data_IF_705249536876
#
_entry.id   IF_705249536876
#
_cell.length_a   1.000
_cell.length_b   1.000
_cell.length_c   1.000
_cell.angle_alpha   90.00
_cell.angle_beta   90.00
_cell.angle_gamma   90.00
#
_symmetry.space_group_name_H-M   'P 1'
#
loop_
_entity.id
_entity.type
_entity.pdbx_description
1 polymer ?
#
# COMPACT_ATOMS: atom_id res chain seq x y z
N UNK A 1 -20.31 21.34 -6.81
CA UNK A 1 -19.49 20.43 -6.17
C UNK A 1 -18.12 19.83 -7.40
N UNK A 2 -16.64 19.93 -7.02
CA UNK A 2 -16.15 19.36 -8.26
C UNK A 2 -16.02 17.85 -7.97
N UNK A 3 -15.38 16.83 -9.02
CA UNK A 3 -15.43 15.80 -8.97
C UNK A 3 -14.17 15.16 -8.88
N UNK A 4 -13.38 14.44 -8.33
CA UNK A 4 -11.80 14.05 -8.24
C UNK A 4 -12.12 12.36 -8.94
N UNK A 5 -11.42 12.52 -9.85
CA UNK A 5 -11.05 10.65 -10.25
C UNK A 5 -9.57 10.28 -9.55
N UNK A 6 -9.55 9.22 -8.85
CA UNK A 6 -8.25 8.52 -8.60
C UNK A 6 -7.97 7.44 -9.07
N UNK A 7 -7.08 7.20 -9.34
CA UNK A 7 -6.34 6.01 -10.40
C UNK A 7 -4.77 5.65 -9.39
N UNK A 8 -5.02 4.45 -8.98
CA UNK A 8 -4.30 3.18 -8.40
C UNK A 8 -3.95 2.03 -9.48
N UNK A 9 -2.44 2.45 -10.29
CA UNK A 9 -2.85 1.06 -11.35
C UNK A 9 -0.97 0.69 -10.73
N UNK A 10 -1.32 -0.88 -10.93
CA UNK A 10 -0.29 -1.56 -10.38
C UNK A 10 0.23 -2.37 -11.68
N UNK A 11 1.13 -3.51 -11.98
CA UNK A 11 1.65 -4.25 -13.47
C UNK A 11 0.46 -4.78 -13.71
N UNK A 12 -0.80 -5.75 -12.82
CA UNK A 12 -1.56 -5.98 -13.26
C UNK A 12 -2.57 -6.38 -12.94
N UNK A 13 -2.87 -4.84 -12.06
CA UNK A 13 -4.23 -4.16 -11.91
C UNK A 13 -4.38 -2.80 -11.87
N UNK A 14 -5.72 -2.39 -11.89
CA UNK A 14 -5.92 -0.84 -12.18
C UNK A 14 -7.15 -0.45 -11.35
N UNK A 15 -6.94 0.28 -9.90
CA UNK A 15 -8.18 0.85 -9.51
C UNK A 15 -8.56 2.06 -9.52
N UNK A 16 -10.05 2.58 -9.81
CA UNK A 16 -10.54 4.01 -9.90
C UNK A 16 -11.62 3.92 -9.05
N UNK A 17 -11.68 5.16 -8.76
CA UNK A 17 -12.74 5.86 -8.09
C UNK A 17 -12.98 7.46 -8.08
N UNK A 18 -14.14 7.34 -8.08
CA UNK A 18 -14.54 9.11 -8.15
C UNK A 18 -15.22 9.68 -6.76
N UNK A 19 -14.65 10.84 -6.59
CA UNK A 19 -15.30 11.61 -5.55
C UNK A 19 -15.86 12.90 -5.48
N UNK A 20 -16.79 13.01 -4.80
CA UNK A 20 -17.36 14.45 -4.88
C UNK A 20 -17.05 15.25 -3.69
N UNK A 21 -15.98 16.32 -3.69
CA UNK A 21 -15.60 16.91 -3.08
C UNK A 21 -16.80 18.13 -2.66
N UNK A 22 -16.46 18.65 -1.58
CA UNK A 22 -17.66 19.87 -1.08
C UNK A 22 -16.66 20.64 -0.33
N UNK A 23 -16.63 21.95 -0.62
CA UNK A 23 -16.32 23.14 0.82
C UNK A 23 -14.77 22.76 1.09
N UNK A 24 -14.10 21.91 -0.01
CA UNK A 24 -12.53 21.54 0.23
C UNK A 24 -12.01 20.15 1.42
N UNK A 25 -13.31 20.07 1.61
CA UNK A 25 -13.21 18.76 2.37
C UNK A 25 -13.64 17.67 1.92
N UNK A 26 -12.58 16.32 1.93
CA UNK A 26 -12.81 14.95 1.24
C UNK A 26 -14.20 14.49 1.31
N UNK A 27 -14.19 14.13 -0.27
CA UNK A 27 -15.17 13.77 -0.89
C UNK A 27 -16.12 13.04 -0.42
N UNK A 28 -17.12 12.76 -0.80
CA UNK A 28 -18.06 11.38 -1.05
C UNK A 28 -17.90 11.06 -1.97
N UNK A 29 -17.37 9.46 -1.54
CA UNK A 29 -17.47 8.27 -2.74
C UNK A 29 -18.84 8.21 -3.78
N UNK A 30 -18.54 8.03 -4.89
CA UNK A 30 -20.01 8.25 -5.72
C UNK A 30 -19.84 6.58 -6.29
N UNK A 31 -18.81 6.41 -6.81
CA UNK A 31 -19.00 4.75 -8.06
C UNK A 31 -16.73 4.64 -7.55
N UNK A 32 -17.03 3.19 -8.05
CA UNK A 32 -15.39 3.08 -8.71
C UNK A 32 -15.21 1.69 -9.08
N UNK A 33 -14.74 1.10 -9.55
CA UNK A 33 -14.27 -0.24 -9.98
C UNK A 33 -13.02 -0.87 -9.83
N UNK A 34 -12.59 -1.97 -9.98
CA UNK A 34 -10.78 -2.46 -10.12
C UNK A 34 -11.21 -3.76 -11.25
N UNK A 35 -9.81 -3.25 -11.85
CA UNK A 35 -9.39 -4.81 -13.29
C UNK A 35 -8.61 -5.02 -12.12
N UNK A 36 -8.29 -6.57 -11.73
CA UNK A 36 -7.49 -6.64 -10.98
C UNK A 36 -6.98 -8.39 -12.39
N UNK A 37 -5.97 -9.07 -11.98
CA UNK A 37 -5.45 -9.89 -13.12
C UNK A 37 -5.09 -9.62 -14.43
N UNK A 38 -4.84 -9.04 -14.75
CA UNK A 38 -5.09 -7.78 -16.19
C UNK A 38 -3.97 -8.73 -16.90
N UNK A 39 -3.89 -8.91 -17.91
CA UNK A 39 -2.75 -9.52 -18.90
C UNK A 39 -2.71 -10.81 -18.91
N UNK A 40 -3.83 -11.55 -18.13
CA UNK A 40 -3.65 -13.07 -17.65
C UNK A 40 -5.40 -13.69 -17.82
N UNK A 41 -6.05 -12.88 -16.69
CA UNK A 41 -7.60 -13.83 -15.86
C UNK A 41 -7.89 -12.26 -15.27
N UNK A 42 -8.20 -11.60 -16.50
CA UNK A 42 -8.79 -10.09 -15.90
C UNK A 42 -10.49 -10.16 -15.27
N UNK A 43 -10.24 -9.96 -13.73
CA UNK A 43 -11.87 -9.72 -13.48
C UNK A 43 -12.20 -8.00 -13.27
N UNK A 44 -13.16 -7.66 -12.99
CA UNK A 44 -13.81 -6.51 -12.71
C UNK A 44 -14.85 -6.71 -11.71
N UNK A 45 -14.41 -5.89 -10.15
CA UNK A 45 -15.22 -5.65 -9.65
C UNK A 45 -16.02 -4.29 -9.32
N UNK A 46 -17.17 -4.12 -8.59
CA UNK A 46 -17.44 -2.03 -8.89
C UNK A 46 -17.71 -2.16 -7.27
N UNK A 47 -18.06 -1.01 -6.86
CA UNK A 47 -18.96 -0.10 -5.93
C UNK A 47 -19.91 0.89 -6.65
N UNK A 48 -21.01 1.05 -6.02
CA UNK A 48 -21.68 2.61 -6.55
C UNK A 48 -22.27 2.78 -5.25
N UNK A 49 -21.91 4.00 -4.52
CA UNK A 49 -22.42 4.18 -3.71
C UNK A 49 -22.62 3.84 -2.32
N UNK A 50 -20.77 3.14 -2.07
CA UNK A 50 -20.31 2.50 -1.37
C UNK A 50 -21.15 0.81 -1.57
N UNK A 51 -22.08 0.44 -2.15
CA UNK A 51 -22.41 -1.05 -1.87
C UNK A 51 -21.82 -1.70 -3.59
N UNK A 52 -21.48 -2.71 -3.56
CA UNK A 52 -21.53 -3.83 -4.53
C UNK A 52 -22.04 -3.17 -5.69
N UNK A 53 -21.47 -3.71 -6.88
CA UNK A 53 -22.11 -3.69 -7.97
C UNK A 53 -21.83 -4.54 -8.29
N UNK A 54 -23.45 -5.29 -8.91
CA UNK A 54 -23.72 -6.78 -9.68
C UNK A 54 -23.61 -7.02 -11.02
N UNK A 55 -23.82 -5.42 -11.75
CA UNK A 55 -24.08 -5.69 -13.43
C UNK A 55 -23.12 -6.32 -13.75
N UNK A 56 -23.13 -6.57 -14.92
CA UNK A 56 -22.05 -6.90 -16.06
C UNK A 56 -20.73 -6.05 -16.16
N UNK A 57 -19.71 -6.45 -16.05
CA UNK A 57 -18.20 -5.89 -16.38
C UNK A 57 -18.73 -4.82 -17.27
N UNK A 58 -17.44 -3.68 -17.58
CA UNK A 58 -17.67 -2.89 -19.27
C UNK A 58 -17.74 -3.82 -20.17
N UNK A 59 -18.40 -3.40 -21.04
CA UNK A 59 -18.35 -4.01 -22.69
C UNK A 59 -17.25 -3.85 -23.34
N UNK A 60 -17.00 -4.93 -23.84
CA UNK A 60 -15.23 -4.91 -24.98
C UNK A 60 -14.51 -5.86 -24.32
N UNK A 61 -13.36 -6.24 -24.87
CA UNK A 61 -12.36 -6.89 -24.70
C UNK A 61 -11.79 -6.93 -23.32
N UNK A 62 -11.53 -7.73 -22.33
CA UNK A 62 -10.91 -8.03 -21.23
C UNK A 62 -9.59 -7.04 -21.16
N UNK A 63 -8.94 -6.34 -20.72
CA UNK A 63 -8.03 -5.31 -20.65
C UNK A 63 -6.70 -6.27 -20.85
N UNK A 64 -5.84 -6.09 -21.40
CA UNK A 64 -4.05 -6.20 -21.70
C UNK A 64 -3.06 -6.05 -20.83
N UNK A 65 -3.26 -4.83 -20.80
CA UNK A 65 -2.69 -3.75 -19.87
C UNK A 65 -3.41 -2.70 -19.16
N UNK A 66 -2.82 -2.00 -18.05
CA UNK A 66 -2.97 -0.48 -17.13
C UNK A 66 -3.58 0.61 -18.46
N UNK A 67 -3.29 0.42 -19.32
CA UNK A 67 -3.50 1.43 -20.51
C UNK A 67 -5.06 1.32 -21.12
N UNK A 68 -5.20 -0.14 -21.52
CA UNK A 68 -6.70 -0.94 -22.13
C UNK A 68 -7.51 -1.08 -20.79
N UNK A 69 -7.05 -1.16 -19.26
CA UNK A 69 -8.10 -0.75 -18.60
C UNK A 69 -8.13 0.21 -17.78
N UNK A 70 -7.73 1.28 -18.13
CA UNK A 70 -8.32 2.67 -17.91
C UNK A 70 -9.02 3.23 -19.20
N UNK A 71 -9.17 2.76 -20.80
CA UNK A 71 -10.04 2.96 -21.55
C UNK A 71 -11.31 2.00 -21.36
N UNK A 72 -11.36 1.02 -20.68
CA UNK A 72 -12.43 0.01 -20.00
C UNK A 72 -13.39 0.96 -18.63
N UNK A 73 -12.79 1.43 -17.87
CA UNK A 73 -12.92 2.28 -16.63
C UNK A 73 -13.54 3.36 -17.21
N UNK A 74 -13.37 4.17 -18.61
CA UNK A 74 -13.81 5.28 -19.02
C UNK A 74 -14.80 5.00 -19.36
N UNK A 75 -14.90 3.66 -20.00
CA UNK A 75 -16.59 3.01 -20.69
C UNK A 75 -17.44 3.02 -19.78
N UNK A 76 -16.92 2.46 -18.88
CA UNK A 76 -17.87 1.84 -17.46
C UNK A 76 -18.72 2.91 -16.51
N UNK A 77 -17.77 4.01 -16.41
CA UNK A 77 -17.76 5.53 -15.57
C UNK A 77 -19.10 5.96 -17.02
N UNK A 78 -19.05 6.49 -18.13
CA UNK A 78 -20.04 6.81 -18.87
C UNK A 78 -21.34 5.64 -18.72
N UNK A 79 -21.08 5.06 -19.03
CA UNK A 79 -22.30 3.74 -18.48
C UNK A 79 -23.14 3.47 -17.41
N UNK A 80 -22.20 4.48 -16.20
CA UNK A 80 -22.88 4.54 -15.37
C UNK A 80 -23.26 5.46 -15.07
N UNK A 81 -23.53 6.75 -16.36
CA UNK A 81 -23.94 8.13 -16.39
C UNK A 81 -23.00 9.21 -15.90
N UNK A 82 -21.82 8.96 -15.57
CA UNK A 82 -20.48 10.04 -15.04
C UNK A 82 -20.46 10.91 -16.49
N UNK A 83 -20.60 12.00 -16.34
CA UNK A 83 -19.94 12.91 -17.08
C UNK A 83 -18.40 13.62 -16.96
N UNK A 84 -17.80 12.31 -17.56
CA UNK A 84 -16.48 12.75 -17.74
C UNK A 84 -15.98 13.98 -18.15
N UNK A 85 -16.52 15.10 -18.60
CA UNK A 85 -16.18 16.24 -19.03
C UNK A 85 -16.00 17.33 -17.77
N UNK A 86 -16.72 16.64 -16.80
CA UNK A 86 -16.71 17.60 -15.45
C UNK A 86 -15.78 17.01 -14.39
N UNK A 87 -15.32 16.12 -14.93
CA UNK A 87 -14.36 15.79 -13.89
C UNK A 87 -13.27 16.60 -13.50
N UNK A 88 -13.25 17.91 -12.70
CA UNK A 88 -12.46 18.76 -12.14
C UNK A 88 -10.91 18.40 -11.84
N UNK A 89 -10.54 17.37 -11.94
CA UNK A 89 -8.88 16.90 -11.56
C UNK A 89 -8.55 14.90 -11.41
N UNK A 90 -7.77 14.22 -12.08
CA UNK A 90 -7.29 13.43 -12.14
C UNK A 90 -6.26 12.94 -10.52
N UNK A 91 -6.10 12.19 -9.64
CA UNK A 91 -4.86 12.00 -8.98
C UNK A 91 -4.71 10.36 -8.93
N UNK A 92 -3.33 10.47 -9.24
CA UNK A 92 -2.51 9.11 -9.26
C UNK A 92 -1.50 8.69 -8.08
N UNK A 93 -1.46 7.78 -8.15
CA UNK A 93 -0.60 6.92 -7.08
C UNK A 93 0.06 6.12 -7.75
N UNK A 94 1.56 7.08 -7.58
CA UNK A 94 3.17 6.95 -8.20
C UNK A 94 3.93 6.25 -7.01
N UNK A 95 4.50 4.62 -6.76
CA UNK A 95 5.39 3.79 -6.20
C UNK A 95 6.32 4.75 -5.90
N UNK A 96 6.88 5.76 -6.26
CA UNK A 96 7.98 6.27 -6.18
C UNK A 96 8.20 7.49 -5.94
N UNK A 97 8.44 8.62 -5.37
CA UNK A 97 8.82 10.19 -5.32
C UNK A 97 10.58 10.02 -5.35
N UNK A 98 11.60 9.34 -5.06
CA UNK A 98 12.78 9.60 -4.89
C UNK A 98 13.41 10.72 -3.57
N UNK A 99 14.06 10.96 -3.84
CA UNK A 99 14.38 12.38 -2.79
C UNK A 99 13.76 13.85 -3.74
N UNK A 100 12.92 13.62 -4.84
CA UNK A 100 12.92 14.63 -5.50
C UNK A 100 11.28 15.47 -4.93
N UNK A 101 10.54 14.34 -5.20
CA UNK A 101 9.26 14.38 -4.77
C UNK A 101 8.65 14.49 -3.61
N UNK A 102 8.50 14.82 -2.58
CA UNK A 102 8.24 14.40 -1.23
C UNK A 102 7.06 15.03 -0.18
N UNK A 103 6.18 15.20 -1.66
CA UNK A 103 4.66 15.96 -1.26
C UNK A 103 3.66 15.62 -2.67
N UNK A 104 2.67 15.55 -2.77
CA UNK A 104 1.75 15.39 -4.20
C UNK A 104 2.03 16.82 -4.63
N UNK A 105 2.06 16.67 -5.95
CA UNK A 105 2.44 17.90 -6.65
C UNK A 105 1.37 17.44 -8.31
N UNK A 106 0.92 18.38 -9.03
CA UNK A 106 0.72 18.81 -10.39
C UNK A 106 1.82 18.63 -10.98
N UNK A 107 1.17 17.70 -11.62
CA UNK A 107 2.39 16.56 -13.16
C UNK A 107 1.93 17.92 -14.66
N UNK A 108 2.75 18.90 -14.41
CA UNK A 108 3.34 19.27 -15.47
C UNK A 108 4.40 18.86 -16.40
N UNK A 109 4.96 18.99 -17.76
CA UNK A 109 6.18 18.64 -18.31
C UNK A 109 6.95 18.48 -17.92
N UNK A 110 7.70 19.90 -17.18
CA UNK A 110 9.04 19.27 -16.25
C UNK A 110 8.81 18.50 -15.09
N UNK A 111 7.22 17.88 -14.24
CA UNK A 111 7.97 17.15 -13.41
C UNK A 111 7.44 15.57 -14.21
N UNK A 112 6.75 16.04 -15.44
CA UNK A 112 6.80 14.44 -15.91
C UNK A 112 7.81 13.94 -16.53
N UNK A 113 8.86 15.05 -16.99
CA UNK A 113 10.75 14.40 -16.99
C UNK A 113 11.57 14.57 -15.94
N UNK A 114 11.19 14.77 -14.83
CA UNK A 114 11.44 14.36 -13.41
C UNK A 114 11.56 12.70 -12.68
N UNK A 115 9.93 12.78 -13.38
CA UNK A 115 10.13 11.54 -13.19
C UNK A 115 10.47 10.02 -14.10
N UNK A 116 11.23 10.17 -14.95
CA UNK A 116 11.53 9.00 -15.74
C UNK A 116 13.11 9.43 -14.97
N UNK A 117 13.35 9.97 -14.42
CA UNK A 117 14.55 10.16 -13.29
C UNK A 117 14.40 9.00 -12.07
N UNK A 118 13.00 8.92 -11.52
CA UNK A 118 12.74 7.75 -10.62
C UNK A 118 12.26 6.29 -11.19
N UNK A 119 12.29 6.11 -12.34
CA UNK A 119 11.84 5.19 -12.74
C UNK A 119 12.94 4.04 -12.68
N UNK A 120 14.05 4.38 -12.64
CA UNK A 120 15.54 3.92 -12.44
C UNK A 120 15.76 3.19 -11.17
N UNK A 121 14.61 4.29 -10.16
CA UNK A 121 14.85 3.41 -8.71
C UNK A 121 14.05 2.68 -8.23
N UNK A 122 12.70 2.26 -9.32
CA UNK A 122 11.97 1.26 -9.39
C UNK A 122 10.90 1.28 -10.54
N UNK A 123 11.93 0.36 -11.14
CA UNK A 123 11.66 0.08 -12.82
C UNK A 123 10.50 -1.17 -12.77
N UNK A 124 10.25 -1.59 -11.39
CA UNK A 124 8.82 -2.81 -12.01
C UNK A 124 7.73 -2.30 -11.80
N UNK A 125 7.71 -0.47 -11.44
CA UNK A 125 6.63 -0.13 -10.43
C UNK A 125 6.42 1.32 -11.08
N UNK A 126 7.23 1.90 -11.41
CA UNK A 126 7.16 3.45 -11.79
C UNK A 126 6.14 2.98 -12.74
N UNK A 127 6.85 2.47 -14.25
CA UNK A 127 6.19 2.77 -15.35
C UNK A 127 4.60 2.39 -15.48
N UNK A 128 4.05 1.59 -14.62
CA UNK A 128 2.72 1.37 -14.63
C UNK A 128 1.88 2.61 -14.56
N UNK A 129 2.28 2.84 -13.61
CA UNK A 129 1.46 4.61 -12.86
C UNK A 129 2.04 5.52 -14.14
N UNK A 130 2.76 5.89 -14.42
CA UNK A 130 3.13 6.54 -15.57
C UNK A 130 2.42 6.49 -17.18
N UNK A 131 2.48 4.96 -17.03
CA UNK A 131 1.56 4.74 -18.61
C UNK A 131 -0.19 5.23 -18.45
N UNK A 132 -0.57 5.44 -17.19
CA UNK A 132 -1.75 5.31 -17.00
C UNK A 132 -2.08 7.11 -16.66
N UNK A 133 -1.16 7.72 -16.43
CA UNK A 133 -0.84 9.13 -16.18
C UNK A 133 -1.06 9.87 -17.59
N UNK A 134 -0.27 9.01 -18.38
CA UNK A 134 0.35 9.99 -19.45
C UNK A 134 -1.31 9.63 -20.93
N UNK A 135 -1.64 8.47 -20.65
CA UNK A 135 -2.95 8.46 -20.97
C UNK A 135 -3.92 9.50 -20.71
N UNK A 136 -3.89 9.47 -19.38
CA UNK A 136 -5.62 10.25 -18.78
C UNK A 136 -4.87 11.88 -19.59
N UNK A 137 -3.92 12.19 -19.33
CA UNK A 137 -3.02 13.45 -19.51
C UNK A 137 -3.62 13.92 -21.35
N UNK A 138 -3.26 13.03 -21.81
CA UNK A 138 -3.64 13.18 -23.45
C UNK A 138 -5.50 13.48 -23.79
N UNK A 139 -6.24 12.79 -22.84
CA UNK A 139 -7.23 12.66 -23.01
C UNK A 139 -8.07 13.93 -22.38
N UNK A 140 -7.45 14.79 -21.20
CA UNK A 140 -8.28 15.24 -20.64
C UNK A 140 -6.97 16.90 -20.10
N UNK A 141 -6.38 16.86 -20.99
CA UNK A 141 -5.54 18.27 -21.34
C UNK A 141 -5.27 19.42 -20.09
N UNK A 142 -6.76 19.77 -19.72
CA UNK A 142 -7.32 20.76 -19.44
C UNK A 142 -6.90 20.79 -17.59
N UNK A 143 -7.38 19.85 -17.29
CA UNK A 143 -7.55 19.84 -16.08
C UNK A 143 -6.31 19.54 -15.29
N UNK A 144 -5.90 19.75 -13.92
CA UNK A 144 -4.90 18.89 -13.22
C UNK A 144 -4.60 17.85 -13.10
N UNK A 145 -3.73 17.30 -13.31
CA UNK A 145 -3.30 15.65 -12.71
C UNK A 145 -2.09 15.82 -11.75
N UNK A 146 -2.78 15.25 -10.66
CA UNK A 146 -1.85 15.20 -9.58
C UNK A 146 -1.66 13.75 -9.13
N UNK A 147 0.06 13.56 -8.86
CA UNK A 147 0.78 12.35 -8.40
C UNK A 147 0.86 12.54 -7.37
N UNK A 148 0.82 11.29 -6.08
CA UNK A 148 0.75 11.02 -5.17
C UNK A 148 1.66 10.07 -5.03
N UNK A 149 2.51 10.22 -3.93
CA UNK A 149 3.44 9.58 -3.45
C UNK A 149 3.84 8.59 -2.54
N UNK A 150 3.67 7.17 -2.76
CA UNK A 150 3.68 6.25 -1.40
C UNK A 150 4.91 5.94 -0.79
N UNK A 151 6.11 7.26 -1.07
CA UNK A 151 7.47 7.42 -0.59
C UNK A 151 6.90 8.38 0.58
N UNK A 152 6.12 9.58 0.29
CA UNK A 152 6.05 10.85 0.33
C UNK A 152 6.09 11.06 2.09
N UNK A 153 4.75 10.38 2.71
CA UNK A 153 4.85 10.00 4.11
C UNK A 153 5.80 9.60 4.79
N UNK A 154 6.63 9.51 4.29
CA UNK A 154 8.03 8.35 5.09
C UNK A 154 9.61 9.40 4.82
N UNK A 155 9.39 10.68 4.09
CA UNK A 155 10.36 11.72 4.11
C UNK A 155 10.53 12.51 5.22
N UNK A 156 9.86 12.25 6.52
CA UNK A 156 10.16 12.81 7.83
C UNK A 156 11.08 12.12 8.87
N UNK A 157 11.28 10.67 8.32
CA UNK A 157 12.36 9.65 8.84
C UNK A 157 13.37 10.46 8.93
N UNK A 158 13.92 10.02 10.19
CA UNK A 158 15.36 10.79 10.16
C UNK A 158 16.84 9.96 9.08
N UNK A 159 17.82 10.85 9.38
CA UNK A 159 19.17 10.23 8.41
C UNK A 159 19.28 8.57 8.76
N UNK A 160 19.36 8.66 10.47
CA UNK A 160 19.70 7.72 10.90
C UNK A 160 19.05 6.15 10.95
N UNK A 161 17.58 6.83 10.50
CA UNK A 161 16.12 5.76 9.34
C UNK A 161 16.66 5.44 8.73
N UNK A 162 17.22 6.21 7.78
CA UNK A 162 17.24 6.18 6.02
C UNK A 162 18.44 5.73 5.06
N UNK A 163 19.22 6.05 6.30
CA UNK A 163 21.13 6.30 5.68
C UNK A 163 21.01 4.50 5.72
N UNK A 164 21.81 4.27 4.38
CA UNK A 164 22.74 2.68 4.47
C UNK A 164 23.65 2.90 4.57
N UNK A 165 24.24 1.65 5.41
CA UNK A 165 25.83 2.08 5.86
C UNK A 165 27.05 1.28 4.56
N UNK A 166 26.52 2.50 3.49
CA UNK A 166 27.27 2.07 2.50
C UNK A 166 28.24 3.33 1.76
N UNK A 167 29.26 3.41 1.14
CA UNK A 167 29.89 4.93 1.11
C UNK A 167 29.22 6.05 0.42
N UNK A 168 29.42 7.26 0.69
CA UNK A 168 28.35 8.31 0.65
C UNK A 168 28.32 8.18 -1.22
N UNK A 169 29.36 8.22 -1.78
CA UNK A 169 28.94 8.48 -3.23
C UNK A 169 27.47 7.19 -3.97
N UNK A 170 26.89 6.30 -3.20
CA UNK A 170 25.93 5.78 -3.27
C UNK A 170 24.64 6.65 -2.27
N UNK A 171 24.62 7.14 -1.43
CA UNK A 171 23.74 7.51 -0.87
C UNK A 171 23.58 8.78 -2.49
N UNK A 172 24.51 10.08 -2.37
CA UNK A 172 24.52 10.76 -3.07
C UNK A 172 23.59 10.73 -4.52
N UNK A 173 23.27 9.02 -5.00
CA UNK A 173 22.83 8.47 -6.16
C UNK A 173 21.40 8.33 -5.73
N UNK A 174 21.01 8.12 -4.16
CA UNK A 174 19.50 7.82 -4.28
C UNK A 174 19.77 6.67 -3.50
N UNK A 175 20.74 5.99 -3.30
CA UNK A 175 20.46 4.49 -2.26
C UNK A 175 20.42 5.13 -0.64
N UNK A 176 19.22 5.20 -0.32
CA UNK A 176 18.58 5.08 1.06
C UNK A 176 17.67 3.96 1.15
N UNK A 177 17.38 3.98 2.66
CA UNK A 177 15.84 3.52 2.63
C UNK A 177 14.72 4.96 2.33
N UNK A 178 13.57 4.22 1.73
CA UNK A 178 13.00 5.52 1.24
C UNK A 178 11.34 5.14 1.92
N UNK A 179 10.94 3.47 2.31
CA UNK A 179 9.54 3.40 2.53
C UNK A 179 8.42 3.23 1.53
N UNK A 180 7.40 2.38 2.06
CA UNK A 180 6.47 2.78 0.89
C UNK A 180 5.18 2.28 1.68
N UNK A 181 3.70 2.12 0.96
CA UNK A 181 2.40 2.23 1.51
C UNK A 181 2.20 3.70 2.28
N UNK A 182 2.68 4.86 1.67
CA UNK A 182 2.46 6.27 2.86
C UNK A 182 1.45 6.58 2.62
N UNK A 183 0.92 6.51 1.68
CA UNK A 183 -0.65 7.15 1.36
C UNK A 183 -2.04 6.02 2.01
N UNK A 184 -1.76 4.82 2.23
CA UNK A 184 -2.33 4.11 3.31
C UNK A 184 -1.95 4.73 5.07
N UNK A 185 -0.88 4.94 5.18
CA UNK A 185 -0.29 5.38 6.57
C UNK A 185 -0.52 6.54 7.09
N UNK A 186 -0.86 7.31 6.23
CA UNK A 186 -1.27 8.85 5.97
C UNK A 186 -2.47 9.18 6.18
N UNK A 187 -3.90 8.06 5.33
CA UNK A 187 -5.03 7.47 5.48
C UNK A 187 -5.26 7.18 6.81
N UNK A 188 -4.50 6.18 7.82
CA UNK A 188 -4.56 5.65 9.00
C UNK A 188 -4.77 6.65 9.78
N UNK A 189 -3.38 8.16 9.84
CA UNK A 189 -3.36 8.83 10.94
C UNK A 189 -4.88 10.15 10.40
N UNK A 190 -4.74 10.40 9.05
CA UNK A 190 -6.34 11.26 9.05
C UNK A 190 -7.64 10.86 9.53
N UNK A 191 -7.54 9.59 9.83
CA UNK A 191 -8.98 9.02 9.83
C UNK A 191 -8.88 8.45 11.19
N UNK A 192 -8.07 8.76 12.02
CA UNK A 192 -8.01 7.86 13.29
C UNK A 192 -8.89 8.36 14.07
N UNK A 193 -9.15 9.75 14.20
CA UNK A 193 -10.23 10.09 15.30
C UNK A 193 -11.61 10.07 14.53
N UNK A 194 -11.92 10.47 13.39
CA UNK A 194 -13.20 10.11 13.19
C UNK A 194 -13.64 8.77 12.89
N UNK A 195 -12.48 7.37 13.09
CA UNK A 195 -13.27 6.26 12.80
C UNK A 195 -12.93 5.34 14.57
N UNK A 196 -12.14 6.36 15.60
CA UNK A 196 -11.97 5.63 16.30
C UNK A 196 -12.62 6.36 17.50
N UNK A 197 -13.40 7.44 17.25
CA UNK A 197 -13.98 8.37 18.23
C UNK A 197 -12.64 8.49 19.47
N UNK A 198 -11.15 8.53 19.43
CA UNK A 198 -10.23 8.85 20.11
C UNK A 198 -9.17 10.16 19.43
N UNK A 199 -8.41 10.66 20.50
CA UNK A 199 -7.83 11.29 19.55
C UNK A 199 -6.26 10.65 18.96
N UNK A 200 -5.83 10.97 18.22
CA UNK A 200 -4.78 10.50 17.34
C UNK A 200 -3.40 9.92 18.58
N UNK A 201 -3.17 8.67 18.94
CA UNK A 201 -1.74 8.59 19.55
C UNK A 201 -0.52 9.06 19.42
N UNK A 202 0.10 9.71 20.35
CA UNK A 202 1.59 10.00 20.04
C UNK A 202 2.52 8.69 19.24
N UNK A 203 2.17 7.26 19.83
CA UNK A 203 3.38 6.53 19.52
C UNK A 203 2.38 5.63 18.84
N UNK A 204 2.03 5.58 17.56
CA UNK A 204 1.83 4.54 17.01
C UNK A 204 2.21 3.76 15.84
N UNK A 205 1.96 2.48 15.98
CA UNK A 205 2.42 0.97 15.57
C UNK A 205 1.34 0.40 14.43
N UNK A 206 1.32 0.87 12.70
CA UNK A 206 0.22 0.43 12.08
C UNK A 206 1.29 -0.68 11.39
N UNK A 207 0.46 -1.55 11.12
CA UNK A 207 0.40 -2.90 10.59
C UNK A 207 -0.40 -2.82 9.11
N UNK A 208 0.36 -2.64 7.90
CA UNK A 208 -0.87 -2.50 6.61
C UNK A 208 0.04 -4.05 6.32
N UNK A 209 -1.00 -5.07 6.23
CA UNK A 209 -1.04 -6.42 5.83
C UNK A 209 -1.66 -6.56 4.52
N UNK A 210 -1.03 -6.99 3.66
CA UNK A 210 -2.03 -7.11 2.04
C UNK A 210 -1.23 -8.37 1.57
N UNK A 211 -1.19 -8.18 -0.12
CA UNK A 211 -0.41 -8.91 -1.01
C UNK A 211 1.01 -8.35 -0.47
N UNK A 212 1.69 -6.93 -0.62
CA UNK A 212 2.10 -6.53 0.04
C UNK A 212 2.37 -6.13 1.84
N UNK A 213 3.51 -6.13 1.93
CA UNK A 213 3.29 -6.44 3.90
C UNK A 213 4.28 -5.25 4.36
N UNK A 214 4.20 -4.14 5.01
CA UNK A 214 4.85 -3.35 5.94
C UNK A 214 4.11 -3.04 7.20
N UNK A 215 5.20 -2.61 8.43
CA UNK A 215 5.14 -1.81 9.43
C UNK A 215 5.59 -0.56 9.36
N UNK A 216 4.83 0.82 9.89
CA UNK A 216 5.44 1.77 10.32
C UNK A 216 5.24 1.91 11.59
N UNK A 217 6.40 2.67 12.33
CA UNK A 217 6.31 3.36 13.54
C UNK A 217 5.95 4.93 12.91
N UNK A 218 5.00 5.36 13.90
CA UNK A 218 4.63 6.71 13.80
C UNK A 218 4.52 7.83 15.13
N UNK A 219 5.24 9.05 15.07
CA UNK A 219 5.42 9.42 16.09
C UNK A 219 4.73 10.98 16.20
N UNK A 220 4.06 11.53 16.84
CA UNK A 220 2.90 12.69 16.46
C UNK A 220 2.48 12.78 15.05
N UNK A 221 2.01 11.82 14.77
CA UNK A 221 1.58 11.68 13.13
C UNK A 221 2.75 11.77 11.45
N UNK A 222 3.86 11.94 12.25
CA UNK A 222 5.19 11.49 11.13
C UNK A 222 5.56 9.86 11.34
N UNK A 223 5.87 9.80 10.74
CA UNK A 223 6.77 8.27 9.92
C UNK A 223 8.29 8.59 10.70
N UNK A 224 8.63 8.00 11.39
CA UNK A 224 9.99 8.22 12.49
C UNK A 224 10.77 6.57 12.33
N UNK A 225 10.08 5.53 11.79
CA UNK A 225 10.54 4.19 11.00
C UNK A 225 9.63 3.30 10.24
N UNK A 226 10.33 2.32 9.46
CA UNK A 226 9.31 1.75 8.55
C UNK A 226 10.14 0.41 8.24
N UNK A 227 9.45 -0.76 8.01
CA UNK A 227 9.93 -1.95 7.48
C UNK A 227 10.90 -2.37 6.20
N UNK A 228 9.89 -1.42 4.98
CA UNK A 228 10.34 -1.36 3.31
C UNK A 228 11.68 -0.11 3.64
N UNK A 229 11.92 -0.65 2.80
CA UNK A 229 13.60 -0.34 2.83
C UNK A 229 13.53 0.61 1.32
N UNK A 230 15.07 0.48 0.62
CA UNK A 230 14.85 1.29 -0.66
C UNK A 230 14.14 0.79 -1.39
N UNK A 231 13.64 -0.45 -1.87
CA UNK A 231 12.31 -0.85 -2.58
C UNK A 231 11.46 -1.75 -1.55
N UNK A 232 10.23 -1.40 -2.18
CA UNK A 232 8.69 -2.89 -1.98
C UNK A 232 9.48 -4.31 -1.42
N UNK A 233 10.79 -4.42 -1.40
CA UNK A 233 11.35 -6.14 -1.83
C UNK A 233 11.27 -6.04 0.22
N UNK A 234 12.39 -5.50 0.83
CA UNK A 234 12.57 -5.30 2.00
C UNK A 234 11.21 -5.21 3.54
N UNK A 235 11.81 -5.49 4.13
CA UNK A 235 10.90 -5.76 5.25
C UNK A 235 9.96 -6.90 5.66
N UNK A 236 9.07 -7.15 5.76
CA UNK A 236 7.58 -8.23 6.25
C UNK A 236 8.17 -9.26 5.19
N UNK A 237 7.85 -10.61 6.03
CA UNK A 237 7.53 -11.87 4.40
C UNK A 237 6.11 -11.50 4.14
N UNK A 238 6.18 -11.63 2.86
CA UNK A 238 4.78 -10.91 1.61
C UNK A 238 4.29 -12.20 0.90
N UNK A 239 3.08 -11.95 0.17
CA UNK A 239 2.76 -13.13 -0.76
C UNK A 239 3.31 -13.88 -1.52
N UNK A 240 4.66 -13.17 -2.19
CA UNK A 240 5.66 -13.83 -3.18
C UNK A 240 7.03 -13.24 -2.91
N UNK A 241 6.74 -12.36 -2.02
CA UNK A 241 8.68 -11.44 -1.81
C UNK A 241 8.97 -11.63 -0.38
N UNK A 242 10.21 -11.82 -0.24
CA UNK A 242 11.13 -12.56 0.61
C UNK A 242 10.80 -11.44 1.91
N UNK A 243 10.60 -10.60 1.97
CA UNK A 243 11.26 -9.44 2.72
C UNK A 243 12.36 -9.32 3.24
N UNK A 244 12.78 -9.15 4.62
CA UNK A 244 14.53 -9.14 4.66
C UNK A 244 14.78 -10.24 4.91
N UNK A 245 16.18 -10.32 4.21
CA UNK A 245 17.35 -11.72 3.83
C UNK A 245 18.74 -11.03 4.05
N UNK A 246 19.23 -12.13 4.70
CA UNK A 246 20.95 -11.83 4.41
C UNK A 246 21.17 -11.59 2.94
N UNK A 247 22.02 -9.99 2.60
CA UNK A 247 22.97 -10.51 1.73
C UNK A 247 23.40 -11.37 0.88
N UNK A 248 24.46 -11.91 2.06
CA UNK A 248 25.11 -12.85 2.14
C UNK A 248 24.61 -14.36 1.29
N UNK A 249 23.05 -14.37 1.60
CA UNK A 249 22.27 -15.48 0.75
C UNK A 249 22.21 -15.01 -0.80
N UNK A 250 22.07 -14.05 -1.08
CA UNK A 250 22.07 -13.28 -2.37
C UNK A 250 23.39 -13.91 -3.38
N UNK A 251 24.59 -13.50 -2.69
CA UNK A 251 25.69 -13.84 -3.59
C UNK A 251 26.04 -15.39 -3.48
N UNK A 252 25.38 -16.15 -2.31
CA UNK A 252 25.51 -17.67 -2.51
C UNK A 252 24.86 -18.34 -3.30
N UNK A 253 23.40 -17.51 -3.61
CA UNK A 253 22.70 -17.90 -4.55
C UNK A 253 23.04 -18.28 -6.13
N UNK A 254 23.66 -16.14 -6.00
CA UNK A 254 24.35 -16.08 -7.32
C UNK A 254 25.93 -16.88 -7.71
N UNK A 255 26.68 -17.29 -6.67
CA UNK A 255 27.69 -17.99 -7.40
C UNK A 255 27.11 -20.16 -7.34
N UNK A 256 26.53 -20.15 -6.53
CA UNK A 256 26.13 -21.78 -6.37
C UNK A 256 25.49 -22.15 -7.44
N UNK A 257 24.46 -21.34 -7.62
CA UNK A 257 23.11 -21.94 -8.84
C UNK A 257 23.10 -20.96 -10.18
N UNK A 258 24.59 -19.84 -10.48
CA UNK A 258 24.73 -19.23 -11.54
C UNK A 258 23.68 -18.17 -11.52
N UNK A 259 22.77 -17.68 -10.87
CA UNK A 259 21.77 -16.79 -10.90
C UNK A 259 22.55 -15.33 -11.50
N UNK A 260 21.98 -14.91 -12.18
CA UNK A 260 22.12 -13.52 -12.50
C UNK A 260 20.95 -12.21 -11.94
N UNK A 261 21.27 -11.17 -12.60
CA UNK A 261 20.06 -10.47 -12.02
C UNK A 261 18.68 -10.31 -12.15
N UNK A 262 18.18 -10.81 -13.36
CA UNK A 262 16.81 -11.18 -13.67
C UNK A 262 16.36 -12.44 -13.13
N UNK A 263 17.04 -13.50 -13.09
CA UNK A 263 16.75 -14.65 -12.17
C UNK A 263 16.75 -14.28 -10.53
N UNK A 264 17.27 -14.00 -10.23
CA UNK A 264 17.28 -13.46 -9.13
C UNK A 264 16.29 -12.41 -8.18
N UNK A 265 15.98 -11.63 -9.42
CA UNK A 265 15.18 -11.13 -9.34
C UNK A 265 13.70 -11.38 -8.78
N UNK A 266 13.81 -12.32 -10.36
CA UNK A 266 12.21 -12.88 -10.40
C UNK A 266 12.53 -13.98 -9.13
N UNK A 267 13.21 -14.65 -8.39
CA UNK A 267 13.13 -15.62 -7.50
C UNK A 267 12.56 -14.82 -6.15
N UNK A 268 13.31 -13.68 -5.94
CA UNK A 268 12.97 -12.69 -4.53
C UNK A 268 11.30 -11.91 -5.29
N UNK A 269 11.16 -11.87 -5.81
CA UNK A 269 9.26 -10.73 -6.24
C UNK A 269 8.57 -11.90 -6.29
N UNK A 270 8.70 -13.19 -6.96
CA UNK A 270 8.01 -13.86 -7.61
C UNK A 270 7.71 -15.49 -7.05
N UNK A 271 8.91 -15.56 -6.70
CA UNK A 271 9.00 -17.39 -6.14
C UNK A 271 9.41 -17.54 -4.96
N UNK A 272 9.22 -15.98 -3.93
CA UNK A 272 9.48 -16.47 -2.33
C UNK A 272 8.16 -16.01 -1.67
N UNK A 273 9.00 -15.41 -0.29
CA UNK A 273 7.51 -15.01 0.60
C UNK A 273 6.35 -16.56 1.18
N UNK A 274 5.52 -16.22 1.24
CA UNK A 274 4.21 -17.05 1.60
C UNK A 274 4.01 -17.99 0.69
N UNK A 275 4.39 -17.88 -0.53
CA UNK A 275 4.40 -18.69 -1.35
C UNK A 275 5.52 -20.24 -1.77
N UNK A 276 6.51 -19.53 -0.98
CA UNK A 276 7.82 -20.70 -1.03
C UNK A 276 7.80 -20.98 0.42
N UNK A 277 7.57 -20.96 1.26
CA UNK A 277 7.24 -21.24 2.60
C UNK A 277 6.26 -22.42 3.13
N UNK A 278 5.43 -21.97 2.57
CA UNK A 278 3.79 -22.72 2.04
C UNK A 278 3.60 -24.12 1.36
N UNK A 279 4.75 -23.46 -0.26
CA UNK A 279 4.71 -24.83 -1.46
C UNK A 279 3.12 -24.51 -1.78
N UNK A 280 1.85 -23.96 -0.92
CA UNK A 280 0.58 -24.12 -1.53
C UNK A 280 0.38 -22.68 -2.11
N UNK A 281 0.50 -21.74 -1.72
CA UNK A 281 -0.24 -20.58 -1.98
C UNK A 281 0.67 -19.16 -1.54
N UNK A 282 0.34 -18.36 -2.36
CA UNK A 282 0.71 -16.90 -1.43
C UNK A 282 -0.71 -16.13 -1.01
N UNK A 283 -2.14 -16.52 -1.05
CA UNK A 283 -2.97 -16.19 -0.52
C UNK A 283 -3.15 -16.77 1.02
N UNK A 284 -3.17 -15.86 2.14
CA UNK A 284 -3.49 -16.09 3.30
C UNK A 284 -4.58 -16.63 3.45
N UNK A 285 -5.54 -16.40 2.76
CA UNK A 285 -7.10 -17.17 2.85
C UNK A 285 -6.86 -18.27 3.15
N UNK A 286 -6.39 -18.98 2.22
CA UNK A 286 -5.93 -19.84 1.57
C UNK A 286 -5.34 -20.99 2.60
N UNK A 287 -4.37 -20.29 3.08
CA UNK A 287 -3.07 -20.67 3.85
C UNK A 287 -3.92 -21.36 5.14
N UNK A 288 -4.48 -20.12 6.23
CA UNK A 288 -5.33 -20.50 7.27
C UNK A 288 -6.47 -21.48 6.91
N UNK A 289 -6.99 -21.90 6.18
CA UNK A 289 -8.13 -22.56 5.78
C UNK A 289 -7.60 -23.79 5.47
N UNK A 290 -5.59 -24.21 5.17
CA UNK A 290 -5.41 -25.40 5.08
C UNK A 290 -5.07 -26.27 5.92
N UNK A 291 -5.42 -27.25 6.44
CA UNK A 291 -4.29 -28.32 7.11
C UNK A 291 -3.09 -28.84 7.25
N UNK A 292 -2.28 -28.62 5.73
CA UNK A 292 -1.33 -28.29 5.42
C UNK A 292 -0.35 -28.20 6.45
N UNK A 293 0.78 -28.86 6.58
CA UNK A 293 2.20 -28.43 7.78
C UNK A 293 3.04 -26.93 7.64
N UNK A 294 2.81 -27.08 5.71
CA UNK A 294 3.76 -26.12 5.35
C UNK A 294 3.06 -24.69 5.35
N UNK A 295 1.60 -24.81 5.15
CA UNK A 295 0.63 -23.84 5.57
C UNK A 295 1.03 -23.22 6.39
N UNK A 296 0.57 -23.80 7.75
CA UNK A 296 0.58 -23.64 9.10
C UNK A 296 2.09 -22.96 9.60
N UNK A 297 3.26 -23.52 9.09
CA UNK A 297 4.52 -22.84 9.35
C UNK A 297 4.71 -21.54 8.55
N UNK A 298 4.02 -21.56 7.53
CA UNK A 298 4.47 -20.33 6.68
C UNK A 298 3.49 -19.35 7.47
N UNK A 299 2.26 -19.46 7.68
CA UNK A 299 1.46 -18.28 8.78
C UNK A 299 2.45 -18.07 10.05
N UNK A 300 2.95 -19.27 10.94
CA UNK A 300 3.81 -19.21 12.20
C UNK A 300 4.74 -17.74 11.74
N UNK A 301 5.43 -18.30 11.15
CA UNK A 301 6.75 -17.27 10.79
C UNK A 301 6.17 -15.85 10.27
N UNK A 302 5.21 -15.94 9.54
CA UNK A 302 4.99 -14.82 9.13
C UNK A 302 4.27 -13.45 10.09
N UNK A 303 3.67 -14.39 11.77
CA UNK A 303 3.43 -13.64 12.63
C UNK A 303 4.76 -13.46 13.00
N UNK A 304 5.30 -14.07 13.74
CA UNK A 304 6.33 -14.03 13.96
C UNK A 304 7.46 -12.65 13.75
N UNK A 305 7.89 -12.80 12.58
CA UNK A 305 8.50 -11.55 11.59
C UNK A 305 7.98 -10.64 11.91
N UNK A 306 6.06 -10.37 11.23
CA UNK A 306 5.84 -8.79 11.99
C UNK A 306 6.10 -8.96 13.15
N UNK A 307 5.65 -9.43 14.26
CA UNK A 307 6.20 -8.67 15.75
C UNK A 307 7.41 -8.77 16.03
N UNK A 308 8.69 -9.98 15.52
CA UNK A 308 9.75 -9.19 15.37
C UNK A 308 10.23 -7.62 15.12
N UNK A 309 9.79 -7.39 14.18
CA UNK A 309 9.95 -6.42 13.09
C UNK A 309 8.96 -4.77 13.86
N UNK A 310 8.10 -5.15 14.63
CA UNK A 310 7.30 -4.04 15.66
C UNK A 310 8.33 -3.82 16.69
N UNK A 311 9.39 -4.62 17.47
CA UNK A 311 10.33 -4.45 18.51
C UNK A 311 11.19 -3.64 17.86
N UNK A 312 11.64 -3.71 16.66
CA UNK A 312 12.46 -2.42 16.29
C UNK A 312 12.10 -1.37 15.78
N UNK A 313 10.67 -1.10 15.29
CA UNK A 313 10.04 -0.17 15.03
C UNK A 313 9.70 0.58 16.42
N UNK A 314 9.41 -0.08 17.81
CA UNK A 314 8.86 0.50 18.83
C UNK A 314 9.79 1.16 19.34
N UNK A 315 11.19 0.65 19.32
CA UNK A 315 12.28 1.27 19.70
C UNK A 315 12.67 2.56 19.20
N UNK A 316 12.56 2.36 17.86
CA UNK A 316 12.79 3.84 16.95
C UNK A 316 11.90 5.06 17.33
N UNK A 317 10.40 4.56 18.22
CA UNK A 317 9.81 5.55 18.51
C UNK A 317 9.70 5.78 20.02
N UNK A 318 10.66 5.15 20.96
CA UNK A 318 10.64 5.23 22.12
C UNK A 318 9.53 4.45 23.36
N UNK A 319 8.64 3.86 22.29
CA UNK A 319 7.63 3.27 23.35
C UNK A 319 6.65 3.02 22.31
N UNK A 320 5.10 2.81 22.93
CA UNK A 320 3.82 2.43 22.27
C UNK A 320 2.91 2.97 23.12
N UNK A 321 1.89 3.40 22.23
CA UNK A 321 0.51 3.44 22.60
C UNK A 321 -0.82 2.64 22.11
N UNK A 322 -0.46 2.66 20.85
CA UNK A 322 -1.53 1.76 20.27
C UNK A 322 -0.85 0.80 18.85
N UNK A 323 -1.69 0.22 18.69
CA UNK A 323 -1.06 -0.86 17.18
C UNK A 323 -2.67 -0.84 15.87
N UNK A 324 -2.66 -0.33 15.23
CA UNK A 324 -3.58 -0.58 14.03
C UNK A 324 -3.23 -1.35 13.39
N UNK A 325 -4.27 -2.69 12.68
CA UNK A 325 -3.99 -3.35 11.55
C UNK A 325 -5.26 -2.69 10.68
N UNK A 326 -4.18 -2.77 9.22
CA UNK A 326 -5.16 -2.01 8.19
C UNK A 326 -4.37 -3.54 6.81
N UNK A 327 -5.04 -3.19 5.55
CA UNK A 327 -4.85 -4.05 4.61
C UNK A 327 -5.46 -4.86 4.22
N UNK A 328 -6.17 -6.07 3.25
CA UNK A 328 -6.42 -6.83 2.72
C UNK A 328 -6.26 -8.13 4.47
N UNK A 329 -5.08 -8.53 4.47
CA UNK A 329 -4.98 -9.71 5.39
C UNK A 329 -5.34 -9.06 7.19
N UNK A 330 -4.55 -7.81 7.10
CA UNK A 330 -4.55 -7.05 8.96
C UNK A 330 -6.48 -6.68 8.85
N UNK A 331 -6.85 -6.54 7.98
CA UNK A 331 -8.65 -6.11 8.01
C UNK A 331 -8.94 -7.64 8.37
N UNK A 332 -8.92 -8.32 7.46
CA UNK A 332 -9.84 -9.47 7.80
C UNK A 332 -9.41 -11.22 8.19
N UNK A 333 -7.86 -11.49 8.64
CA UNK A 333 -7.22 -12.70 9.06
C UNK A 333 -7.39 -12.31 11.00
N UNK A 334 -8.32 -12.51 11.34
CA UNK A 334 -8.67 -12.25 12.86
C UNK A 334 -7.13 -13.08 13.49
N UNK A 335 -7.10 -14.08 13.29
CA UNK A 335 -6.26 -15.56 13.60
C UNK A 335 -4.90 -14.50 13.65
N UNK A 336 -4.29 -14.24 12.38
CA UNK A 336 -3.03 -13.18 12.34
C UNK A 336 -3.22 -12.20 13.50
N UNK A 337 -3.87 -11.28 13.08
CA UNK A 337 -3.95 -10.41 14.25
C UNK A 337 -3.75 -11.28 15.84
N UNK A 338 -4.38 -12.22 16.39
CA UNK A 338 -4.23 -12.65 17.45
C UNK A 338 -2.84 -13.29 17.80
N UNK A 339 -2.54 -13.92 16.60
CA UNK A 339 -0.45 -14.52 16.97
C UNK A 339 0.22 -13.11 16.64
N UNK A 340 0.06 -12.46 16.27
CA UNK A 340 1.01 -11.19 15.70
C UNK A 340 1.11 -10.75 17.72
N UNK A 341 -0.50 -10.11 18.26
CA UNK A 341 -0.47 -9.45 19.19
C UNK A 341 -0.13 -10.55 20.60
N UNK A 342 -0.27 -11.79 20.10
CA UNK A 342 0.19 -12.77 21.35
C UNK A 342 1.74 -12.78 21.55
N UNK A 343 2.56 -12.37 20.47
CA UNK A 343 3.91 -12.44 20.88
C UNK A 343 4.38 -10.60 21.42
N UNK A 344 3.94 -9.50 21.16
CA UNK A 344 3.65 -8.49 21.94
C UNK A 344 3.02 -8.32 23.03
N UNK A 345 2.18 -9.44 23.79
CA UNK A 345 1.58 -9.61 25.07
C UNK A 345 2.38 -9.04 26.22
N UNK A 346 4.02 -9.56 26.10
CA UNK A 346 4.92 -8.75 26.92
C UNK A 346 4.77 -7.12 27.48
N UNK A 347 4.23 -6.65 26.14
CA UNK A 347 3.99 -5.22 25.94
C UNK A 347 2.84 -4.65 27.34
N UNK A 348 2.10 -5.61 27.49
CA UNK A 348 0.55 -5.55 27.81
C UNK A 348 -0.89 -5.37 26.66
N UNK A 349 -0.19 -5.67 25.38
CA UNK A 349 -1.21 -5.87 24.73
C UNK A 349 -1.96 -7.03 24.76
N UNK A 350 -3.45 -6.48 24.80
CA UNK A 350 -4.04 -8.26 24.81
C UNK A 350 -5.23 -7.91 24.00
N UNK A 351 -5.60 -8.93 23.03
CA UNK A 351 -7.32 -8.70 22.02
C UNK A 351 -9.18 -9.18 23.18
N UNK A 352 -9.58 -8.66 22.48
CA UNK A 352 -10.82 -9.02 22.41
C UNK A 352 -11.34 -9.75 21.80
N UNK A 353 -11.43 -11.30 22.02
CA UNK A 353 -11.44 -12.52 21.10
C UNK A 353 -12.63 -12.13 20.26
N UNK A 354 -13.91 -12.03 21.16
CA UNK A 354 -15.06 -11.44 20.26
C UNK A 354 -15.01 -10.20 19.14
N UNK A 355 -14.86 -9.43 19.56
CA UNK A 355 -14.01 -8.01 18.42
C UNK A 355 -13.45 -8.61 17.32
N UNK A 356 -12.30 -9.17 17.95
CA UNK A 356 -11.28 -9.24 17.11
C UNK A 356 -11.98 -10.91 16.20
N UNK A 357 -12.77 -11.89 16.49
CA UNK A 357 -13.39 -12.64 15.58
C UNK A 357 -14.43 -11.52 14.43
N UNK A 358 -15.40 -10.50 15.25
CA UNK A 358 -16.27 -10.02 14.39
C UNK A 358 -15.35 -8.92 13.48
N UNK A 359 -14.12 -8.88 13.66
CA UNK A 359 -13.65 -7.71 12.22
C UNK A 359 -13.82 -6.36 13.18
N UNK A 360 -14.33 -6.40 14.72
CA UNK A 360 -15.17 -4.75 14.69
C UNK A 360 -13.46 -3.83 14.96
N UNK A 361 -14.12 -2.47 14.72
CA UNK A 361 -13.39 -1.26 14.41
C UNK A 361 -12.20 -1.09 16.01
N UNK A 362 -13.18 -1.48 16.95
CA UNK A 362 -11.69 -1.41 18.33
C UNK A 362 -11.99 -2.97 18.75
N UNK A 363 -10.10 -3.33 18.82
CA UNK A 363 -9.86 -5.07 18.80
C UNK A 363 -9.52 -5.47 20.70
N UNK A 364 -8.47 -4.21 21.50
CA UNK A 364 -8.14 -4.14 22.75
C UNK A 364 -9.34 -5.21 23.49
N UNK A 365 -8.72 -5.94 24.52
CA UNK A 365 -9.33 -6.25 25.55
C UNK A 365 -9.43 -5.28 26.89
N UNK A 366 -10.01 -5.86 27.48
CA UNK A 366 -10.56 -4.89 28.94
C UNK A 366 -9.01 -4.63 30.04
N UNK A 367 -8.27 -5.63 29.86
CA UNK A 367 -6.81 -5.74 30.42
C UNK A 367 -6.05 -4.94 29.69
N UNK A 368 -6.09 -4.57 28.64
CA UNK A 368 -4.52 -4.21 27.60
C UNK A 368 -4.40 -2.93 28.06
N UNK A 369 -3.02 -2.98 28.25
CA UNK A 369 -2.35 -1.23 28.64
C UNK A 369 -2.85 -0.51 27.15
N UNK A 370 -2.70 -1.52 25.97
CA UNK A 370 -2.84 -0.68 24.76
C UNK A 370 -3.97 -0.92 23.75
N UNK A 371 -3.88 0.57 23.35
CA UNK A 371 -5.19 0.11 22.17
C UNK A 371 -5.09 -0.98 20.97
N UNK A 372 -5.96 -1.58 20.50
CA UNK A 372 -5.83 -1.56 19.26
C UNK A 372 -6.73 -1.66 18.10
N UNK A 373 -6.33 -0.98 17.26
CA UNK A 373 -7.34 -0.87 16.23
C UNK A 373 -7.41 -1.92 14.87
N UNK A 374 -8.89 -1.85 14.23
CA UNK A 374 -9.06 -2.06 12.76
C UNK A 374 -9.18 -1.04 12.13
N UNK A 375 -8.46 -0.34 11.25
CA UNK A 375 -8.81 0.78 10.42
C UNK A 375 -8.88 0.25 8.84
N UNK A 376 -9.64 0.19 8.12
CA UNK A 376 -9.82 0.08 6.40
C UNK A 376 -8.75 0.86 6.22
N UNK A 377 -8.27 0.23 4.90
CA UNK A 377 -7.30 0.77 4.08
C UNK A 377 -7.97 1.85 3.19
N UNK A 378 -8.31 2.77 2.77
CA UNK A 378 -8.72 4.11 1.73
C UNK A 378 -7.81 4.75 0.89
N UNK A 379 -6.76 4.11 0.30
CA UNK A 379 -5.55 5.08 -0.37
C UNK A 379 -6.25 6.00 -1.76
N UNK A 380 -7.30 5.90 -1.74
CA UNK A 380 -7.87 6.46 -2.92
C UNK A 380 -8.49 7.78 -2.56
N UNK A 381 -9.73 7.51 -1.34
CA UNK A 381 -9.40 8.67 -0.44
C UNK A 381 -8.41 9.41 -0.37
N UNK A 382 -7.21 9.24 0.24
CA UNK A 382 -6.01 10.21 -0.09
C UNK A 382 -5.88 10.36 -1.15
N UNK A 383 -5.59 9.97 -2.36
CA UNK A 383 -5.41 10.62 -3.34
C UNK A 383 -6.37 12.00 -3.80
N UNK A 384 -7.91 11.36 -3.28
CA UNK A 384 -8.85 12.77 -4.00
C UNK A 384 -8.69 13.28 -2.76
N UNK A 385 -8.35 13.68 -1.66
CA UNK A 385 -8.04 14.50 -0.58
C UNK A 385 -6.96 15.64 -0.86
N UNK A 386 -5.25 14.77 -1.62
CA UNK A 386 -4.71 15.40 -1.94
C UNK A 386 -4.76 16.51 -3.41
N UNK A 387 -6.11 15.87 -4.14
CA UNK A 387 -6.36 16.89 -5.34
C UNK A 387 -7.22 18.20 -4.92
N UNK A 388 -7.72 18.10 -3.46
CA UNK A 388 -8.62 19.63 -2.81
C UNK A 388 -7.49 20.53 -2.70
N UNK A 389 -6.37 20.32 -2.67
CA UNK A 389 -5.73 21.76 -2.91
C UNK A 389 -4.92 22.53 -4.17
N UNK A 390 -5.52 21.79 -5.13
CA UNK A 390 -5.01 22.04 -6.11
C UNK A 390 -6.06 22.23 -7.29
N UNK A 391 -7.91 22.18 -6.58
CA UNK A 391 -8.47 22.58 -7.67
C UNK A 391 -9.24 23.91 -6.64
N UNK A 392 -9.62 24.75 -7.47
CA UNK A 392 -10.43 26.30 -6.93
C UNK A 392 -11.98 25.34 -6.65
#
# INVERSE_FOLDING_TARGET
>A
MATVLTLNAGSSSLKFSLYEIDAGCAGRFLLGGQWAGIGHQPSFTANIGGKPYEGAPPQGNPPIDPRTALVSAHKWLVDQGINIDEIAATSHRIVHGGTTFSAPCVIGDQQRVALDLIQRLAPLHVPHGLAVLDEIRAHFPHIPHIACFDTAFHTTQPDAATRLPLPQRFHDKGYRRYGFHGLNYEHIVDTFTDTTARPLPSRLLVFHLGNGCSATAIHNGMSVATTMGFTPLDGLVMGTRTGSIDPGVLLALMRDEGLDHDALEILLYKQSGLLALSELSSDMKTLLASNDKNAKRAVEHFCYWAARHAGSLITAMGGLDAIVFTGGIGENASAVREKIVSHLSWLGATLDQKQNAANATQLSGSNSQLTIWRIPANEELTLARHATNFIS
#
